data_IF_205307232620
#
_entry.id   IF_205307232620
#
_cell.length_a   1.000
_cell.length_b   1.000
_cell.length_c   1.000
_cell.angle_alpha   90.00
_cell.angle_beta   90.00
_cell.angle_gamma   90.00
#
_symmetry.space_group_name_H-M   'P 1'
#
loop_
_entity.id
_entity.type
_entity.pdbx_description
1 polymer ?
#
# COMPACT_ATOMS: atom_id res chain seq x y z
N UNK A 1 40.02 -39.01 -0.10
CA UNK A 1 39.27 -38.21 1.01
C UNK A 1 38.19 -37.16 -0.79
N UNK A 2 36.54 -37.63 -0.05
CA UNK A 2 35.82 -37.17 -1.07
C UNK A 2 35.45 -35.83 -0.57
N UNK A 3 35.59 -34.97 -1.42
CA UNK A 3 35.44 -33.19 -0.85
C UNK A 3 33.85 -33.06 -1.51
N UNK A 4 32.79 -32.89 -0.29
CA UNK A 4 31.57 -32.53 -0.15
C UNK A 4 31.58 -30.99 -0.61
N UNK A 5 30.87 -31.03 -1.89
CA UNK A 5 30.52 -29.47 -2.44
C UNK A 5 29.46 -28.62 -1.39
N UNK A 6 29.83 -28.34 -0.55
CA UNK A 6 28.90 -27.33 0.35
C UNK A 6 28.26 -26.39 -0.88
N UNK A 7 27.17 -26.78 -1.35
CA UNK A 7 26.13 -25.81 -1.81
C UNK A 7 25.59 -24.77 -0.95
N UNK A 8 26.08 -23.37 -0.92
CA UNK A 8 25.65 -22.53 -0.32
C UNK A 8 24.67 -21.66 -1.36
N UNK A 9 23.02 -22.45 -0.90
CA UNK A 9 22.00 -21.66 -1.71
C UNK A 9 21.97 -20.15 -1.24
N UNK A 10 21.93 -19.20 -2.05
CA UNK A 10 22.12 -17.87 -1.68
C UNK A 10 20.97 -17.73 -1.77
N UNK A 11 19.73 -17.46 -0.71
CA UNK A 11 18.12 -17.03 -0.58
C UNK A 11 18.73 -15.47 -1.05
N UNK A 12 18.98 -15.36 -2.49
CA UNK A 12 18.44 -13.77 -2.95
C UNK A 12 16.89 -13.24 -2.13
N UNK A 13 17.00 -12.28 -0.95
CA UNK A 13 15.79 -11.78 -0.74
C UNK A 13 15.65 -11.04 -1.76
N UNK A 14 14.60 -11.07 -2.31
CA UNK A 14 13.59 -10.30 -3.01
C UNK A 14 12.85 -9.15 -1.93
N UNK A 15 13.52 -7.96 -2.10
CA UNK A 15 12.88 -6.84 -1.39
C UNK A 15 11.66 -7.10 -2.19
N UNK A 16 10.78 -7.56 -2.10
CA UNK A 16 9.45 -7.05 -2.24
C UNK A 16 8.87 -5.95 -0.97
N UNK A 17 8.86 -4.25 -2.07
CA UNK A 17 8.03 -3.54 -1.12
C UNK A 17 6.79 -3.74 -0.87
N UNK A 18 6.65 -4.65 0.48
CA UNK A 18 5.38 -4.47 0.98
C UNK A 18 4.42 -3.34 0.76
N UNK A 19 3.48 -3.58 -0.03
CA UNK A 19 2.47 -2.80 0.04
C UNK A 19 1.41 -2.25 1.05
N UNK A 20 1.10 -0.89 1.29
CA UNK A 20 0.70 -0.65 2.21
C UNK A 20 -0.95 -1.53 2.50
N UNK A 21 -1.19 -2.18 3.71
CA UNK A 21 -2.30 -2.65 4.10
C UNK A 21 -3.22 -1.84 4.13
N UNK A 22 -4.81 -1.97 4.13
CA UNK A 22 -6.13 -1.42 4.45
C UNK A 22 -6.85 -2.47 5.61
N UNK A 23 -7.74 -1.85 6.26
CA UNK A 23 -8.66 -2.23 6.97
C UNK A 23 -10.01 -2.39 6.22
N UNK A 24 -10.27 -3.99 6.00
CA UNK A 24 -11.40 -3.88 5.11
C UNK A 24 -12.92 -3.63 5.38
N UNK A 25 -13.60 -3.42 4.54
CA UNK A 25 -15.12 -2.64 4.87
C UNK A 25 -16.05 -4.42 4.19
N UNK A 26 -16.73 -4.41 5.70
CA UNK A 26 -17.18 -5.73 4.90
C UNK A 26 -18.51 -5.51 4.29
N UNK A 27 -19.54 -3.99 4.12
CA UNK A 27 -20.39 -4.22 3.46
C UNK A 27 -19.78 -3.92 2.04
N UNK A 28 -18.60 -3.64 1.58
CA UNK A 28 -18.27 -3.39 0.10
C UNK A 28 -16.97 -4.02 -0.28
N UNK A 29 -16.95 -5.11 -1.10
CA UNK A 29 -16.57 -5.97 -1.82
C UNK A 29 -15.24 -5.17 -2.55
N UNK A 30 -13.82 -5.60 -2.34
CA UNK A 30 -12.86 -4.87 -3.11
C UNK A 30 -13.14 -2.70 -2.42
N UNK A 31 -13.05 -2.86 -1.41
CA UNK A 31 -13.10 -1.62 -0.31
C UNK A 31 -12.45 -1.49 0.79
N UNK A 32 -11.79 -0.55 1.33
CA UNK A 32 -11.88 -0.25 2.97
C UNK A 32 -10.91 0.88 3.27
N UNK A 33 -10.62 0.89 4.32
CA UNK A 33 -9.29 2.09 5.13
C UNK A 33 -8.36 1.95 5.28
N UNK A 34 -7.58 3.20 4.88
CA UNK A 34 -6.61 3.48 5.48
C UNK A 34 -5.74 4.27 6.21
N UNK A 35 -5.17 4.32 6.79
CA UNK A 35 -4.85 5.24 8.06
C UNK A 35 -3.68 6.34 7.58
N UNK A 36 -3.51 7.12 7.13
CA UNK A 36 -2.33 8.04 6.25
C UNK A 36 -1.51 8.73 7.87
N UNK A 37 0.10 8.10 7.52
CA UNK A 37 0.88 8.49 8.26
C UNK A 37 1.92 9.79 8.24
N UNK A 38 2.75 10.34 8.80
CA UNK A 38 3.55 11.59 8.33
C UNK A 38 4.56 10.64 7.65
N UNK A 39 4.42 11.46 6.25
CA UNK A 39 5.34 11.31 4.98
C UNK A 39 4.68 10.39 4.05
N UNK A 40 3.24 10.54 4.53
CA UNK A 40 2.60 10.06 3.00
C UNK A 40 2.41 10.90 1.90
N UNK A 41 2.37 10.23 0.99
CA UNK A 41 1.91 10.86 -0.71
C UNK A 41 0.92 10.60 -0.71
N UNK A 42 -0.63 11.06 -1.51
CA UNK A 42 -1.25 10.66 -1.93
C UNK A 42 -1.51 9.62 -3.71
N UNK A 43 0.11 9.71 -4.38
CA UNK A 43 0.29 9.24 -4.91
C UNK A 43 1.27 7.96 -4.84
N UNK A 44 1.87 7.80 -4.01
CA UNK A 44 2.36 6.44 -2.96
C UNK A 44 1.11 5.72 -2.25
N UNK A 45 0.43 6.22 -1.91
CA UNK A 45 -1.03 5.49 -1.61
C UNK A 45 -1.64 5.07 -2.70
N UNK A 46 -1.82 5.91 -3.45
CA UNK A 46 -2.97 5.48 -5.00
C UNK A 46 -1.95 4.27 -5.42
N UNK A 47 -1.38 3.95 -5.61
CA UNK A 47 0.00 3.14 -5.97
C UNK A 47 -0.08 1.77 -5.39
N UNK A 48 -0.30 1.87 -3.92
CA UNK A 48 -0.11 0.72 -3.25
C UNK A 48 -1.90 0.33 -3.71
N UNK A 49 -2.49 0.92 -3.61
CA UNK A 49 -4.25 0.47 -3.30
C UNK A 49 -4.69 0.21 -5.20
N UNK A 50 -3.50 0.64 -6.30
CA UNK A 50 -4.16 0.14 -8.02
C UNK A 50 -5.45 1.36 -7.89
N UNK A 51 -4.74 2.37 -7.82
CA UNK A 51 -6.12 4.03 -8.25
C UNK A 51 -4.82 4.60 -8.60
N UNK A 52 -5.53 6.08 -9.09
CA UNK A 52 -4.74 7.17 -8.78
C UNK A 52 -5.19 7.92 -7.82
N UNK A 53 -4.03 9.00 -7.68
CA UNK A 53 -4.70 10.57 -6.57
C UNK A 53 -6.02 11.18 -6.55
N UNK A 54 -6.42 11.57 -8.14
CA UNK A 54 -7.51 11.82 -8.33
C UNK A 54 -8.35 11.20 -7.91
N UNK A 55 -8.68 9.70 -8.18
CA UNK A 55 -9.87 8.85 -8.14
C UNK A 55 -9.59 9.02 -6.33
N UNK A 56 -8.55 8.81 -5.42
CA UNK A 56 -9.10 9.11 -3.98
C UNK A 56 -9.44 10.26 -3.73
N UNK A 57 -9.08 11.00 -4.12
CA UNK A 57 -9.55 12.22 -3.82
C UNK A 57 -10.48 12.88 -3.89
N UNK A 58 -11.47 12.53 -5.27
CA UNK A 58 -12.86 12.75 -5.70
C UNK A 58 -13.45 11.54 -4.43
N UNK A 59 -13.70 10.42 -4.23
CA UNK A 59 -14.10 9.90 -3.15
C UNK A 59 -13.72 9.59 -1.78
N UNK A 60 -12.88 10.60 -1.35
CA UNK A 60 -12.75 11.50 0.18
C UNK A 60 -13.13 12.57 0.04
N UNK A 61 -13.38 13.52 -0.68
CA UNK A 61 -13.66 15.05 -0.63
C UNK A 61 -12.38 15.34 -0.24
N UNK A 62 -11.37 15.06 -0.52
CA UNK A 62 -9.82 16.00 -0.77
C UNK A 62 -9.41 17.17 -1.74
N UNK A 63 -9.92 18.51 -1.45
CA UNK A 63 -9.83 19.58 -2.14
C UNK A 63 -8.42 19.79 -3.18
N UNK A 64 -6.79 19.18 -2.59
CA UNK A 64 -5.89 19.00 -2.85
C UNK A 64 -5.22 17.58 -2.66
N UNK A 65 -4.91 16.69 -3.53
CA UNK A 65 -4.00 15.61 -4.13
C UNK A 65 -2.92 15.74 -3.33
N UNK A 66 -2.25 17.23 -3.73
CA UNK A 66 -0.91 17.18 -3.02
C UNK A 66 -0.43 17.63 -1.57
N UNK A 67 -1.93 18.16 -0.59
CA UNK A 67 -1.47 18.39 0.39
C UNK A 67 -2.76 17.77 1.06
N UNK A 68 -2.61 16.47 1.70
CA UNK A 68 -2.91 15.97 2.74
C UNK A 68 -2.88 15.60 4.25
N UNK A 69 -3.68 15.19 5.12
CA UNK A 69 -3.45 15.61 6.74
C UNK A 69 -2.86 14.05 7.20
N UNK A 70 -1.70 14.10 7.84
CA UNK A 70 -1.63 12.73 8.05
C UNK A 70 -2.34 12.57 9.63
N UNK A 71 -2.47 11.20 10.20
CA UNK A 71 -3.23 10.99 11.30
C UNK A 71 -4.42 10.90 10.90
N UNK A 72 -5.09 10.51 9.51
CA UNK A 72 -6.76 10.77 9.34
C UNK A 72 -6.78 9.29 8.43
N UNK A 73 -7.99 8.71 8.54
CA UNK A 73 -8.65 7.80 7.77
C UNK A 73 -9.11 8.30 6.40
N UNK A 74 -8.78 7.74 5.20
CA UNK A 74 -9.09 7.45 4.16
C UNK A 74 -10.07 6.18 3.29
N UNK A 75 -11.11 6.23 2.68
CA UNK A 75 -11.73 5.18 1.96
C UNK A 75 -10.64 5.01 0.67
N UNK A 76 -10.28 3.72 0.39
CA UNK A 76 -9.48 2.97 -0.66
C UNK A 76 -9.77 1.78 -1.40
N UNK A 77 -9.73 1.12 -2.31
CA UNK A 77 -9.66 -0.04 -2.95
C UNK A 77 -8.65 -0.89 -1.91
N UNK A 78 -9.38 -2.12 -1.81
CA UNK A 78 -8.89 -2.71 -0.46
C UNK A 78 -8.61 -4.14 -1.19
N UNK A 79 -7.73 -5.05 -1.54
CA UNK A 79 -7.68 -6.03 -2.09
C UNK A 79 -8.34 -6.95 -1.18
N UNK A 80 -8.47 -7.71 -1.56
CA UNK A 80 -9.18 -9.08 -0.82
C UNK A 80 -8.51 -10.55 -0.48
#
# INVERSE_FOLDING_TARGET
MRFATLAVAAFAGLAVASKRGCRRDPKHHGKGWYWIVLGDELNSIAADFGQTADEIARDNGIPNPDSIKAWTTIYVNCPW
#
